data_IF_830678188919
#
_entry.id   IF_830678188919
#
_cell.length_a   1.000
_cell.length_b   1.000
_cell.length_c   1.000
_cell.angle_alpha   90.00
_cell.angle_beta   90.00
_cell.angle_gamma   90.00
#
_symmetry.space_group_name_H-M   'P 1'
#
loop_
_entity.id
_entity.type
_entity.pdbx_description
1 polymer ?
#
# COMPACT_ATOMS: atom_id res chain seq x y z
N UNK A 1 1.55 11.16 20.36
CA UNK A 1 2.18 12.49 20.71
C UNK A 1 1.95 13.70 22.04
N UNK A 2 2.40 14.39 22.25
CA UNK A 2 1.76 14.82 23.66
C UNK A 2 0.81 15.86 23.07
N UNK A 3 1.15 16.82 22.08
CA UNK A 3 0.43 17.94 21.82
C UNK A 3 0.34 18.02 20.11
N UNK A 4 -0.25 18.98 19.73
CA UNK A 4 -0.12 19.28 18.21
C UNK A 4 1.01 19.01 17.45
N UNK A 5 1.73 19.86 18.13
CA UNK A 5 3.38 20.53 17.34
C UNK A 5 3.85 19.49 16.76
N UNK A 6 4.29 18.56 17.94
CA UNK A 6 4.66 16.84 18.04
C UNK A 6 3.59 16.27 16.64
N UNK A 7 2.76 16.12 16.39
CA UNK A 7 1.71 15.72 15.35
C UNK A 7 2.29 15.83 14.45
N UNK A 8 2.33 17.52 14.34
CA UNK A 8 2.70 17.55 12.97
C UNK A 8 4.06 17.71 12.69
N UNK A 9 4.58 17.65 13.44
CA UNK A 9 6.36 17.34 13.05
C UNK A 9 6.12 15.62 12.77
N UNK A 10 5.66 14.61 13.16
CA UNK A 10 5.35 13.38 12.51
C UNK A 10 5.29 13.40 11.03
N UNK A 11 3.83 14.23 11.27
CA UNK A 11 3.01 14.65 9.51
C UNK A 11 4.57 15.16 8.92
N UNK A 12 5.60 15.68 8.98
CA UNK A 12 6.65 16.09 8.09
C UNK A 12 7.58 15.56 7.93
N UNK A 13 7.81 14.92 9.06
CA UNK A 13 9.07 14.03 9.01
C UNK A 13 8.96 12.34 9.49
N UNK A 14 7.39 12.00 9.43
CA UNK A 14 7.55 10.54 9.89
C UNK A 14 7.81 10.46 11.34
N UNK A 15 7.44 9.05 11.52
CA UNK A 15 7.86 8.40 12.92
C UNK A 15 8.53 7.52 13.01
N UNK A 16 9.94 7.47 13.39
CA UNK A 16 11.11 6.86 13.08
C UNK A 16 11.14 5.61 14.31
N UNK A 17 10.30 6.09 15.14
CA UNK A 17 10.25 5.03 16.54
C UNK A 17 9.42 3.65 16.37
N UNK A 18 8.01 4.47 15.60
CA UNK A 18 7.25 3.61 15.25
C UNK A 18 7.53 2.25 13.80
N UNK A 19 8.68 3.05 13.43
CA UNK A 19 9.24 2.57 12.34
C UNK A 19 9.36 0.83 12.21
N UNK A 20 10.52 1.06 13.51
CA UNK A 20 11.05 -0.53 13.78
C UNK A 20 9.80 -1.75 13.95
N UNK A 21 9.05 -1.33 14.79
CA UNK A 21 7.89 -2.59 15.05
C UNK A 21 7.01 -2.82 13.49
N UNK A 22 6.78 -1.44 13.03
CA UNK A 22 6.10 -1.75 11.08
C UNK A 22 6.56 -2.29 10.55
N UNK A 23 8.34 -1.86 10.06
CA UNK A 23 8.76 -2.10 8.84
C UNK A 23 9.02 -4.45 9.58
N UNK A 24 9.05 -4.50 10.65
CA UNK A 24 9.50 -6.08 10.89
C UNK A 24 8.30 -6.83 10.62
N UNK A 25 7.36 -6.25 11.26
CA UNK A 25 5.83 -6.59 10.67
C UNK A 25 5.53 -6.88 8.72
N UNK A 26 5.65 -5.43 8.40
CA UNK A 26 5.75 -5.84 6.74
C UNK A 26 6.75 -6.79 6.43
N UNK A 27 7.62 -6.63 6.54
CA UNK A 27 8.83 -7.29 5.83
C UNK A 27 8.13 -9.39 6.15
N UNK A 28 7.67 -9.47 7.56
CA UNK A 28 6.81 -10.93 7.99
C UNK A 28 6.17 -11.13 6.91
N UNK A 29 5.24 -9.96 6.17
CA UNK A 29 4.05 -9.93 5.42
C UNK A 29 4.16 -10.45 3.94
N UNK A 30 5.45 -9.63 3.69
CA UNK A 30 5.48 -10.00 1.97
C UNK A 30 6.35 -11.63 2.20
N UNK A 31 7.06 -12.16 3.22
CA UNK A 31 7.16 -13.73 3.46
C UNK A 31 6.05 -14.71 3.29
N UNK A 32 5.24 -14.06 3.69
CA UNK A 32 3.31 -14.67 3.59
C UNK A 32 3.08 -14.87 2.29
N UNK A 33 3.13 -13.45 1.76
CA UNK A 33 2.39 -13.70 0.25
C UNK A 33 2.98 -14.67 -0.48
N UNK A 34 2.27 -15.29 -1.32
CA UNK A 34 2.54 -16.25 -2.46
C UNK A 34 3.24 -15.32 -3.28
N UNK A 35 4.42 -15.98 -4.02
CA UNK A 35 4.78 -14.87 -5.36
C UNK A 35 3.71 -14.84 -6.72
N UNK A 36 3.74 -14.07 -6.83
CA UNK A 36 2.78 -13.30 -7.69
C UNK A 36 3.58 -14.06 -9.38
N UNK A 37 3.04 -15.19 -9.69
CA UNK A 37 3.93 -15.52 -10.54
C UNK A 37 4.09 -14.55 -12.02
N UNK A 38 4.89 -14.25 -13.02
CA UNK A 38 5.16 -13.56 -13.95
C UNK A 38 3.98 -14.14 -14.83
N UNK A 39 2.89 -13.42 -15.60
CA UNK A 39 2.43 -14.22 -16.42
C UNK A 39 2.91 -14.59 -18.09
N UNK A 40 3.06 -15.67 -18.31
CA UNK A 40 3.56 -16.48 -18.95
C UNK A 40 2.65 -16.36 -20.14
N UNK A 41 2.94 -15.54 -21.46
CA UNK A 41 2.08 -15.69 -22.50
C UNK A 41 2.94 -17.09 -23.36
N UNK A 42 1.91 -16.70 -24.38
CA UNK A 42 2.91 -18.12 -25.95
C UNK A 42 2.10 -17.69 -26.50
N UNK A 43 3.42 -17.61 -27.10
CA UNK A 43 3.14 -17.02 -29.18
C UNK A 43 3.63 -18.13 -30.38
N UNK A 44 3.94 -17.89 -30.94
CA UNK A 44 5.08 -18.22 -32.15
C UNK A 44 5.58 -17.57 -32.46
N UNK A 45 6.43 -16.60 -31.83
CA UNK A 45 7.48 -15.99 -32.07
C UNK A 45 7.72 -15.31 -30.22
N UNK A 46 9.07 -15.99 -29.27
CA UNK A 46 9.16 -16.10 -27.91
C UNK A 46 10.97 -16.14 -27.67
N UNK A 47 10.89 -15.97 -26.10
CA UNK A 47 12.04 -16.06 -25.95
C UNK A 47 12.81 -17.50 -25.80
N UNK A 48 11.76 -18.13 -26.00
CA UNK A 48 12.62 -20.00 -25.31
C UNK A 48 10.52 -21.15 -25.79
N UNK A 49 11.20 -22.30 -26.44
CA UNK A 49 9.75 -22.78 -26.61
C UNK A 49 9.54 -23.79 -25.03
N UNK A 50 8.44 -23.78 -25.32
CA UNK A 50 7.70 -24.63 -24.30
C UNK A 50 7.72 -25.97 -24.61
N UNK A 51 8.72 -26.94 -24.47
CA UNK A 51 8.43 -28.15 -24.88
C UNK A 51 7.79 -29.37 -25.29
N UNK A 52 6.42 -28.87 -23.87
CA UNK A 52 5.55 -29.66 -23.92
C UNK A 52 4.11 -29.15 -25.06
N UNK A 53 3.97 -28.13 -25.23
CA UNK A 53 3.28 -27.27 -26.44
C UNK A 53 4.07 -27.61 -27.83
N UNK A 54 5.26 -27.57 -27.79
CA UNK A 54 6.25 -27.82 -29.39
C UNK A 54 5.69 -29.45 -29.64
N UNK A 55 5.83 -30.26 -28.54
CA UNK A 55 5.68 -31.65 -29.01
C UNK A 55 4.32 -32.35 -28.90
N UNK A 56 3.01 -30.90 -28.47
CA UNK A 56 1.63 -31.07 -28.89
C UNK A 56 1.91 -30.57 -30.17
N UNK A 57 2.58 -29.77 -30.86
CA UNK A 57 1.81 -28.90 -32.52
C UNK A 57 1.33 -28.24 -32.60
N UNK A 58 1.46 -27.63 -31.19
CA UNK A 58 1.04 -25.55 -30.33
C UNK A 58 1.56 -24.88 -31.27
N UNK A 59 1.33 -24.13 -32.52
CA UNK A 59 2.02 -23.51 -33.24
C UNK A 59 2.62 -22.25 -32.05
N UNK A 60 1.61 -21.59 -31.08
CA UNK A 60 1.81 -20.77 -30.70
C UNK A 60 2.85 -21.76 -28.73
N UNK A 61 3.65 -21.86 -29.39
CA UNK A 61 4.79 -22.80 -28.41
C UNK A 61 5.89 -21.70 -28.01
N UNK A 62 6.36 -20.73 -28.12
CA UNK A 62 7.14 -20.38 -27.41
C UNK A 62 6.71 -18.97 -26.52
N UNK A 63 7.45 -19.15 -25.33
CA UNK A 63 7.02 -18.23 -24.24
C UNK A 63 7.50 -16.97 -24.65
N UNK A 64 6.53 -16.21 -24.53
CA UNK A 64 6.66 -15.04 -24.67
C UNK A 64 6.42 -14.26 -23.30
N UNK A 65 7.58 -13.47 -22.60
CA UNK A 65 6.74 -11.97 -21.60
C UNK A 65 5.90 -10.87 -22.63
N UNK A 66 5.68 -11.19 -22.63
CA UNK A 66 4.20 -9.71 -23.40
C UNK A 66 4.91 -8.11 -22.76
N UNK A 67 5.44 -7.42 -23.40
CA UNK A 67 6.47 -6.22 -23.24
C UNK A 67 5.65 -5.54 -22.93
N UNK A 68 3.92 -5.74 -23.56
CA UNK A 68 3.00 -4.54 -23.43
C UNK A 68 2.35 -4.85 -22.20
N UNK A 69 2.20 -5.95 -21.79
CA UNK A 69 1.40 -6.06 -20.76
C UNK A 69 2.40 -6.24 -19.19
N UNK A 70 4.23 -5.97 -19.95
CA UNK A 70 4.96 -5.60 -18.85
C UNK A 70 5.29 -4.13 -18.66
N UNK A 71 5.27 -3.13 -19.98
CA UNK A 71 5.69 -1.97 -20.11
C UNK A 71 4.42 -1.18 -19.41
N UNK A 72 3.05 -1.54 -19.63
CA UNK A 72 2.01 -0.78 -18.70
C UNK A 72 2.49 -0.98 -17.55
N UNK A 73 3.03 0.11 -16.53
CA UNK A 73 2.82 -0.22 -14.85
C UNK A 73 1.52 0.35 -14.77
N UNK A 74 1.01 -0.68 -14.53
CA UNK A 74 -0.69 -0.42 -13.96
C UNK A 74 -0.58 0.67 -13.09
N UNK A 75 -0.95 1.86 -12.44
CA UNK A 75 -1.24 2.29 -11.68
C UNK A 75 -2.13 1.48 -10.77
N UNK A 76 -1.71 0.79 -9.52
CA UNK A 76 -2.94 0.60 -8.59
C UNK A 76 -3.35 1.38 -7.25
N UNK A 77 -4.12 2.31 -7.47
CA UNK A 77 -4.67 3.08 -6.14
C UNK A 77 -4.82 1.98 -4.97
N UNK A 78 -4.79 1.77 -3.74
CA UNK A 78 -4.86 1.90 -2.60
C UNK A 78 -5.55 2.76 -1.49
N UNK A 79 -6.74 2.54 -0.89
CA UNK A 79 -7.52 3.46 -0.24
C UNK A 79 -7.32 2.66 1.30
N UNK A 80 -6.30 3.35 2.09
CA UNK A 80 -6.33 2.85 3.63
C UNK A 80 -7.63 3.63 4.53
N UNK A 81 -8.52 3.08 4.93
CA UNK A 81 -9.32 3.87 6.02
C UNK A 81 -8.22 3.87 7.63
N UNK A 82 -8.27 4.80 8.26
CA UNK A 82 -7.63 5.54 8.85
C UNK A 82 -8.18 5.12 10.45
N UNK A 83 -9.76 5.27 10.20
CA UNK A 83 -10.86 5.02 11.24
C UNK A 83 -10.60 3.67 12.29
N UNK A 84 -10.57 3.88 13.44
CA UNK A 84 -10.41 2.42 14.49
C UNK A 84 -11.34 2.82 15.41
N UNK A 85 -12.06 1.46 15.83
CA UNK A 85 -13.20 1.95 17.33
C UNK A 85 -11.48 1.91 18.18
N UNK A 86 -12.54 2.62 19.43
CA UNK A 86 -11.38 2.93 20.47
C UNK A 86 -10.88 1.14 20.94
N UNK A 87 -12.18 0.09 20.58
CA UNK A 87 -11.83 -1.23 21.57
C UNK A 87 -11.07 -1.69 20.85
N UNK A 88 -10.49 -1.34 19.42
CA UNK A 88 -9.16 -2.41 18.43
C UNK A 88 -7.68 -1.88 19.49
N UNK A 89 -7.05 -3.14 19.76
CA UNK A 89 -5.59 -2.99 19.76
C UNK A 89 -4.85 -2.46 19.16
N UNK A 90 -4.30 -1.84 20.05
CA UNK A 90 -2.91 -1.52 19.30
C UNK A 90 -1.69 -2.27 18.22
N UNK A 91 -1.73 -3.22 18.50
CA UNK A 91 -1.06 -4.13 17.91
C UNK A 91 -1.57 -4.89 16.53
N UNK A 92 -3.36 -4.80 16.55
CA UNK A 92 -4.27 -4.77 15.30
C UNK A 92 -3.83 -3.86 14.29
N UNK A 93 -3.77 -2.66 14.81
CA UNK A 93 -3.79 -1.33 14.05
C UNK A 93 -2.25 -1.57 13.21
N UNK A 94 -1.61 -1.58 13.95
CA UNK A 94 0.12 -1.74 13.31
C UNK A 94 -0.04 -2.93 12.50
N UNK A 95 -0.05 -4.30 12.90
CA UNK A 95 -0.26 -4.99 12.39
C UNK A 95 -0.82 -4.81 10.74
N UNK A 96 -2.43 -4.31 10.77
CA UNK A 96 -2.99 -3.93 9.60
C UNK A 96 -1.93 -2.83 8.73
N UNK A 97 -1.46 -1.94 9.18
CA UNK A 97 -0.78 -0.44 8.55
C UNK A 97 0.96 -1.26 7.78
N UNK A 98 1.32 -2.38 8.57
CA UNK A 98 2.68 -2.80 8.35
C UNK A 98 1.82 -3.83 7.30
N UNK A 99 0.98 -4.75 7.29
CA UNK A 99 0.26 -5.59 6.12
C UNK A 99 0.39 -4.99 4.62
N UNK A 100 -0.42 -3.65 4.51
CA UNK A 100 -0.55 -2.57 3.83
C UNK A 100 0.94 -2.12 2.77
N UNK A 101 1.70 -1.93 3.96
CA UNK A 101 2.95 -1.82 3.62
C UNK A 101 4.12 -3.05 2.64
N UNK A 102 3.76 -3.95 3.26
CA UNK A 102 4.38 -4.97 2.36
C UNK A 102 3.52 -5.51 1.64
N UNK A 103 2.16 -5.30 1.38
CA UNK A 103 1.11 -5.40 -0.19
C UNK A 103 1.73 -4.46 -1.54
N UNK A 104 2.08 -3.41 -0.48
CA UNK A 104 2.81 -2.16 -1.64
C UNK A 104 4.18 -2.73 -1.82
N UNK A 105 4.79 -2.95 -1.13
CA UNK A 105 6.48 -3.64 -1.87
C UNK A 105 6.19 -4.93 -2.59
N UNK A 106 5.38 -5.85 -2.38
CA UNK A 106 5.20 -6.94 -3.35
C UNK A 106 4.25 -6.33 -4.40
N UNK A 107 3.63 -5.84 -4.91
CA UNK A 107 3.30 -5.26 -6.24
C UNK A 107 4.03 -4.44 -6.42
N UNK A 108 4.70 -3.44 -6.24
CA UNK A 108 5.88 -2.99 -6.58
C UNK A 108 7.15 -3.53 -7.65
N UNK A 109 7.73 -4.56 -6.64
CA UNK A 109 8.62 -5.82 -6.81
C UNK A 109 7.92 -6.54 -8.05
N UNK A 110 6.40 -6.68 -8.20
CA UNK A 110 6.04 -7.06 -9.50
C UNK A 110 5.78 -6.61 -10.43
N UNK A 111 6.67 -5.54 -10.44
CA UNK A 111 6.76 -4.04 -11.58
C UNK A 111 5.15 -3.46 -12.03
N UNK A 112 4.08 -3.56 -10.66
CA UNK A 112 3.34 -2.30 -10.73
C UNK A 112 3.51 -0.99 -10.48
N UNK A 113 3.18 0.13 -10.01
CA UNK A 113 3.18 1.09 -9.46
C UNK A 113 1.64 1.24 -8.80
N UNK A 114 2.02 1.54 -7.59
CA UNK A 114 1.10 2.19 -6.44
C UNK A 114 0.95 3.66 -5.70
N UNK A 115 -0.30 3.88 -5.59
CA UNK A 115 -0.48 4.51 -5.45
C UNK A 115 -1.57 4.83 -3.94
N UNK A 116 -0.86 5.56 -2.79
CA UNK A 116 -1.93 5.26 -1.81
C UNK A 116 -2.63 6.19 -1.13
N UNK A 117 -3.87 6.30 -1.11
CA UNK A 117 -4.74 7.33 -0.53
C UNK A 117 -5.13 6.68 0.93
N UNK A 118 -4.90 7.89 1.60
CA UNK A 118 -5.32 7.69 3.26
C UNK A 118 -6.92 8.50 3.36
N UNK A 119 -7.76 7.64 3.62
CA UNK A 119 -8.96 8.54 4.21
C UNK A 119 -9.54 8.51 5.65
N UNK A 120 -10.03 9.06 5.90
CA UNK A 120 -11.25 9.33 6.98
C UNK A 120 -12.80 9.35 6.56
N UNK A 121 -13.59 8.53 7.35
CA UNK A 121 -14.93 8.96 6.91
C UNK A 121 -15.72 9.17 8.26
N UNK A 122 -15.88 10.03 8.51
CA UNK A 122 -17.17 10.12 10.22
C UNK A 122 -18.30 10.74 10.12
N UNK A 123 -19.02 10.40 10.86
CA UNK A 123 -21.08 10.79 10.76
C UNK A 123 -20.90 11.39 12.05
N UNK A 124 -21.10 12.58 12.45
CA UNK A 124 -21.42 13.37 13.40
C UNK A 124 -22.94 13.79 13.51
N UNK A 125 -23.76 13.97 14.54
CA UNK A 125 -25.09 14.82 14.10
C UNK A 125 -25.70 15.38 13.16
N UNK A 126 -25.66 14.30 11.95
CA UNK A 126 -26.03 14.25 10.64
C UNK A 126 -25.49 14.65 9.34
N UNK A 127 -24.04 15.56 9.82
CA UNK A 127 -23.15 15.92 9.26
C UNK A 127 -22.07 14.68 8.75
N UNK A 128 -21.89 14.63 7.64
CA UNK A 128 -20.82 13.22 7.04
C UNK A 128 -19.68 14.07 6.78
N UNK A 129 -18.74 13.71 7.47
CA UNK A 129 -17.10 14.66 6.75
C UNK A 129 -16.41 13.16 5.84
N UNK A 130 -15.82 13.43 5.46
CA UNK A 130 -15.46 12.58 4.48
C UNK A 130 -13.61 13.52 4.29
N UNK A 131 -12.56 12.94 4.44
CA UNK A 131 -11.39 13.61 4.36
C UNK A 131 -10.08 12.42 3.89
N UNK A 132 -9.34 12.79 2.74
CA UNK A 132 -8.64 12.19 2.23
C UNK A 132 -7.35 12.61 1.54
N UNK A 133 -6.31 12.03 1.92
CA UNK A 133 -4.95 12.44 1.11
C UNK A 133 -4.28 11.58 0.71
N UNK A 134 -3.16 11.89 -0.49
CA UNK A 134 -2.21 11.03 -0.86
C UNK A 134 -1.35 11.04 -0.11
N UNK A 135 -0.81 9.75 0.55
CA UNK A 135 0.09 9.71 1.15
C UNK A 135 1.63 9.25 0.46
N UNK A 136 1.14 8.48 -0.75
CA UNK A 136 2.35 7.44 -1.43
C UNK A 136 2.03 8.01 -3.25
N UNK A 137 2.73 8.66 -4.05
CA UNK A 137 2.15 8.92 -5.44
C UNK A 137 2.46 7.39 -6.06
N UNK A 138 2.00 7.45 -7.20
CA UNK A 138 2.85 6.23 -8.65
C UNK A 138 3.95 6.46 -8.45
N UNK A 139 4.65 5.74 -8.58
CA UNK A 139 6.41 6.06 -8.58
C UNK A 139 7.12 6.49 -7.55
N UNK A 140 6.96 6.85 -6.53
CA UNK A 140 7.82 7.37 -5.68
C UNK A 140 7.96 6.20 -4.62
N UNK A 141 9.23 6.47 -4.23
CA UNK A 141 9.80 5.73 -3.23
C UNK A 141 8.40 5.29 -1.86
N UNK A 142 8.50 4.09 -1.04
CA UNK A 142 7.57 3.63 -0.53
C UNK A 142 8.46 4.70 1.12
N UNK A 143 8.09 5.37 1.76
CA UNK A 143 8.28 5.79 3.03
C UNK A 143 7.70 4.92 4.75
N UNK A 144 8.32 4.44 4.52
CA UNK A 144 8.17 3.73 6.20
C UNK A 144 7.67 4.23 7.56
N UNK A 145 8.61 5.43 7.46
CA UNK A 145 8.41 6.37 8.50
C UNK A 145 6.87 7.25 8.68
N UNK A 146 6.68 7.67 7.00
CA UNK A 146 5.62 8.29 6.98
C UNK A 146 4.40 7.69 7.26
N UNK A 147 3.99 6.16 7.06
CA UNK A 147 3.49 5.28 6.64
C UNK A 147 3.39 4.41 8.04
N UNK A 148 4.55 4.35 8.61
CA UNK A 148 4.07 3.97 10.20
C UNK A 148 2.89 5.14 11.25
N UNK A 149 3.37 6.68 10.87
CA UNK A 149 2.77 7.85 11.35
C UNK A 149 1.49 7.39 10.86
N UNK A 150 1.13 7.69 9.46
CA UNK A 150 -0.19 7.91 9.05
C UNK A 150 -0.83 6.70 8.97
N UNK A 151 -0.59 5.14 8.88
CA UNK A 151 -1.67 4.07 9.23
C UNK A 151 -1.67 3.50 10.97
N UNK A 152 -1.18 3.96 11.56
CA UNK A 152 -0.79 3.55 12.80
C UNK A 152 -1.12 4.48 14.17
N UNK A 153 -0.52 5.67 13.70
CA UNK A 153 0.01 6.53 15.32
C UNK A 153 -1.37 7.12 15.68
N UNK A 154 -2.09 7.18 16.88
CA UNK A 154 -3.53 8.15 16.62
C UNK A 154 -3.29 9.10 16.70
N UNK A 155 -2.25 9.72 16.57
CA UNK A 155 -2.44 11.45 16.55
C UNK A 155 -2.45 11.67 15.19
N UNK A 156 -2.21 11.08 14.09
CA UNK A 156 -2.92 10.98 12.76
C UNK A 156 -4.22 11.64 12.49
N UNK A 157 -4.87 10.33 13.10
CA UNK A 157 -6.59 10.71 12.92
C UNK A 157 -7.20 11.60 14.12
N UNK A 158 -6.66 11.69 15.37
CA UNK A 158 -6.97 12.17 16.40
C UNK A 158 -6.62 14.02 16.48
N UNK A 159 -5.51 14.28 15.90
CA UNK A 159 -4.73 15.78 16.20
C UNK A 159 -5.05 16.19 14.86
N UNK A 160 -4.61 15.66 13.76
CA UNK A 160 -4.42 16.09 12.62
C UNK A 160 -5.75 16.15 11.62
N UNK A 161 -6.58 14.93 11.91
CA UNK A 161 -7.63 14.93 10.88
C UNK A 161 -8.91 15.66 11.58
N UNK A 162 -9.54 15.17 13.09
CA UNK A 162 -10.20 16.26 13.78
C UNK A 162 -9.66 18.02 13.83
N UNK A 163 -8.81 18.13 13.70
CA UNK A 163 -8.26 19.77 13.59
C UNK A 163 -9.04 20.12 12.14
N UNK A 164 -8.41 19.28 11.22
CA UNK A 164 -9.35 19.42 9.61
C UNK A 164 -10.58 19.60 9.75
N UNK A 165 -11.67 18.64 10.63
CA UNK A 165 -12.81 18.84 10.66
C UNK A 165 -13.28 19.92 11.14
N UNK A 166 -12.73 20.16 12.23
CA UNK A 166 -13.32 21.71 13.44
C UNK A 166 -13.08 22.66 12.73
N UNK A 167 -11.71 22.67 11.78
CA UNK A 167 -11.37 23.83 11.00
C UNK A 167 -13.04 24.07 9.86
N UNK A 168 -13.26 23.37 8.95
CA UNK A 168 -14.12 23.12 7.80
C UNK A 168 -15.89 22.59 8.04
N UNK A 169 -15.83 22.96 9.94
CA UNK A 169 -17.33 22.17 9.81
C UNK A 169 -18.04 23.69 10.36
#
# INVERSE_FOLDING_TARGET
>A
SKDFAEAMSMAENGWPEGRVAFADIAAQSVQQMEAVLPVVGYDVAGMYPSVPRFLGGDQECMVTHDPDINDRRHIIPIYAGISASASNKKETIINRGAAIAGLIDRLETSGHSVQLVVFEHSVADFIRYWGEYELKAAGEPLDLDMMAFALTHPSCLRRLHFAVMEANG
#
